data_IF_434563050594
#
_entry.id   IF_434563050594
#
_cell.length_a   1.000
_cell.length_b   1.000
_cell.length_c   1.000
_cell.angle_alpha   90.00
_cell.angle_beta   90.00
_cell.angle_gamma   90.00
#
_symmetry.space_group_name_H-M   'P 1'
#
loop_
_entity.id
_entity.type
_entity.pdbx_description
1 polymer ?
#
# COMPACT_ATOMS: atom_id res chain seq x y z
N UNK A 1 13.48 -5.45 5.56
CA UNK A 1 14.23 -4.84 4.37
C UNK A 1 13.67 -3.77 4.12
N UNK A 2 14.30 -2.28 4.09
CA UNK A 2 13.82 -0.86 3.90
C UNK A 2 12.33 -0.26 2.72
N UNK A 3 12.91 -1.40 2.08
CA UNK A 3 11.46 -1.16 0.83
C UNK A 3 10.72 -2.01 1.25
N UNK A 4 9.00 -1.58 1.16
CA UNK A 4 7.68 -2.90 0.84
C UNK A 4 8.02 -3.96 0.41
N UNK A 5 8.43 -3.45 -0.85
CA UNK A 5 8.82 -4.44 -2.03
C UNK A 5 9.79 -6.02 -1.57
N UNK A 6 10.73 -5.70 -1.33
CA UNK A 6 11.61 -6.45 -0.50
C UNK A 6 10.79 -7.50 0.62
N UNK A 7 10.10 -7.33 1.48
CA UNK A 7 9.21 -8.40 2.26
C UNK A 7 7.62 -9.09 1.46
N UNK A 8 7.15 -8.47 0.50
CA UNK A 8 6.60 -9.03 -0.45
C UNK A 8 6.85 -10.26 -1.13
N UNK A 9 8.12 -10.00 -1.80
CA UNK A 9 9.28 -10.73 -2.52
C UNK A 9 9.47 -12.34 -1.42
N UNK A 10 9.61 -11.83 -0.37
CA UNK A 10 10.04 -13.11 0.97
C UNK A 10 8.86 -14.06 1.41
N UNK A 11 7.68 -13.32 1.49
CA UNK A 11 6.51 -13.71 1.40
C UNK A 11 6.15 -14.17 0.17
N UNK A 12 6.24 -13.94 -0.90
CA UNK A 12 5.94 -14.91 -2.40
C UNK A 12 6.95 -16.40 -1.83
N UNK A 13 8.04 -16.18 -2.01
CA UNK A 13 8.73 -17.43 -1.76
C UNK A 13 8.48 -18.12 -0.76
N UNK A 14 8.05 -17.78 0.59
CA UNK A 14 7.78 -18.71 1.70
C UNK A 14 6.66 -19.35 1.56
N UNK A 15 5.79 -18.10 1.20
CA UNK A 15 3.90 -19.24 0.72
C UNK A 15 4.05 -20.17 -0.69
N UNK A 16 5.20 -19.55 -1.61
CA UNK A 16 5.42 -20.68 -2.72
C UNK A 16 5.76 -22.18 -2.42
N UNK A 17 6.08 -22.24 -1.29
CA UNK A 17 6.89 -23.49 -0.55
C UNK A 17 5.44 -24.02 0.12
N UNK A 18 4.38 -23.46 0.89
CA UNK A 18 3.36 -23.78 1.33
C UNK A 18 2.52 -23.84 0.17
N UNK A 19 1.97 -23.56 -0.59
CA UNK A 19 1.15 -23.45 -1.88
C UNK A 19 1.42 -24.01 -3.33
N UNK A 20 2.75 -24.80 -2.92
CA UNK A 20 3.60 -25.29 -4.04
C UNK A 20 3.52 -24.82 -5.75
N UNK A 21 3.35 -23.34 -5.63
CA UNK A 21 3.15 -22.00 -6.46
C UNK A 21 3.44 -20.96 -6.20
N UNK A 22 3.78 -20.77 -6.79
CA UNK A 22 4.99 -18.90 -6.83
C UNK A 22 3.67 -18.19 -7.39
N UNK A 23 2.98 -19.16 -8.22
CA UNK A 23 1.77 -18.06 -8.82
C UNK A 23 0.93 -17.81 -8.63
N UNK A 24 0.36 -18.72 -7.39
CA UNK A 24 -0.56 -18.64 -6.10
C UNK A 24 -0.52 -17.65 -4.99
N UNK A 25 0.94 -17.65 -4.87
CA UNK A 25 1.61 -16.91 -3.69
C UNK A 25 1.85 -15.62 -4.05
N UNK A 26 1.80 -14.90 -5.37
CA UNK A 26 2.16 -13.48 -5.67
C UNK A 26 0.27 -13.03 -5.66
N UNK A 27 -0.54 -14.03 -6.53
CA UNK A 27 -2.07 -13.73 -6.45
C UNK A 27 -2.68 -13.57 -5.24
N UNK A 28 -2.27 -14.01 -3.94
CA UNK A 28 -2.74 -13.54 -2.32
C UNK A 28 -2.25 -11.76 -2.79
N UNK A 29 -0.73 -11.79 -2.59
CA UNK A 29 0.03 -10.48 -2.29
C UNK A 29 -0.90 -9.59 -2.85
N UNK A 30 -0.70 -10.00 -4.82
CA UNK A 30 -1.28 -8.87 -5.40
C UNK A 30 -3.14 -8.37 -5.03
N UNK A 31 -3.90 -9.56 -4.71
CA UNK A 31 -5.13 -8.97 -4.01
C UNK A 31 -5.09 -8.37 -2.51
N UNK A 32 -4.31 -8.65 -2.08
CA UNK A 32 -4.51 -7.88 -0.88
C UNK A 32 -4.07 -6.49 -0.84
N UNK A 33 -2.73 -6.09 -1.90
CA UNK A 33 -2.64 -4.92 -1.92
C UNK A 33 -3.46 -4.03 -2.76
N UNK A 34 -4.17 -4.72 -3.75
CA UNK A 34 -5.12 -4.27 -4.48
C UNK A 34 -6.59 -3.87 -3.43
N UNK A 35 -6.75 -4.98 -2.80
CA UNK A 35 -7.76 -4.45 -1.58
C UNK A 35 -7.54 -3.48 -0.41
N UNK A 36 -6.02 -3.32 -0.16
CA UNK A 36 -5.27 -2.61 0.82
C UNK A 36 -5.48 -0.60 -0.03
N UNK A 37 -5.03 -1.04 -1.74
CA UNK A 37 -5.05 0.28 -2.14
C UNK A 37 -7.07 0.78 -2.31
N UNK A 38 -7.45 0.11 -2.45
CA UNK A 38 -8.96 0.21 -2.55
C UNK A 38 -9.53 0.97 -1.17
N UNK A 39 -8.63 0.33 -0.47
CA UNK A 39 -9.55 1.26 1.24
C UNK A 39 -8.75 2.27 1.72
N UNK A 40 -7.13 2.48 1.12
CA UNK A 40 -7.18 3.84 1.13
C UNK A 40 -7.29 4.64 0.35
N UNK A 41 -8.07 4.34 -1.05
CA UNK A 41 -8.32 5.57 -1.85
C UNK A 41 -9.41 5.80 -1.39
N UNK A 42 -10.64 5.19 -0.98
CA UNK A 42 -11.39 5.66 -0.30
C UNK A 42 -11.43 6.22 0.86
N UNK A 43 -10.45 5.83 1.60
CA UNK A 43 -10.36 6.93 3.13
C UNK A 43 -9.62 8.30 2.25
N UNK A 44 -9.10 7.99 1.51
CA UNK A 44 -8.30 9.63 0.94
C UNK A 44 -9.76 10.47 -0.13
N UNK A 45 -10.90 9.54 -0.83
CA UNK A 45 -11.78 10.63 -1.05
C UNK A 45 -13.08 11.05 -0.24
N UNK A 46 -13.13 10.10 1.04
CA UNK A 46 -13.62 10.84 2.14
C UNK A 46 -13.68 11.86 2.22
N UNK A 47 -12.27 11.89 2.88
CA UNK A 47 -11.76 13.39 3.43
C UNK A 47 -11.52 14.46 2.66
N UNK A 48 -11.57 14.46 1.34
CA UNK A 48 -11.30 15.40 0.18
C UNK A 48 -12.75 16.24 0.19
N UNK A 49 -14.12 15.36 0.31
CA UNK A 49 -15.02 15.31 0.45
C UNK A 49 -15.65 16.29 1.21
N UNK A 50 -15.12 15.70 2.43
CA UNK A 50 -15.55 16.23 4.18
C UNK A 50 -14.43 17.60 4.25
N UNK A 51 -13.17 17.69 4.04
CA UNK A 51 -12.73 18.72 4.49
C UNK A 51 -12.04 19.61 3.11
N UNK A 52 -12.85 20.00 1.95
CA UNK A 52 -12.60 20.67 0.92
C UNK A 52 -11.45 21.90 1.00
N UNK A 53 -11.75 22.49 1.67
CA UNK A 53 -10.74 23.59 2.36
C UNK A 53 -9.28 23.42 2.36
N UNK A 54 -9.30 22.29 3.20
CA UNK A 54 -7.40 21.58 3.12
C UNK A 54 -7.37 21.05 1.77
N UNK A 55 -8.35 19.83 1.36
CA UNK A 55 -7.82 19.55 0.33
C UNK A 55 -7.38 20.58 -0.96
N UNK A 56 -8.37 21.69 -1.05
CA UNK A 56 -7.97 22.42 -2.46
C UNK A 56 -6.62 23.22 -2.09
N UNK A 57 -6.26 23.58 -0.46
CA UNK A 57 -4.75 24.38 0.08
C UNK A 57 -3.56 23.15 -0.46
N UNK A 58 -3.72 22.07 -0.36
CA UNK A 58 -2.05 21.07 -0.04
C UNK A 58 -2.69 20.25 -1.53
N UNK A 59 -1.94 20.32 -2.41
CA UNK A 59 -1.69 20.05 -3.75
C UNK A 59 -1.45 18.39 -3.85
N UNK A 60 -0.68 17.61 -2.75
CA UNK A 60 -0.71 16.63 -2.65
C UNK A 60 -2.11 15.85 -2.56
N UNK A 61 -3.11 16.08 -1.71
CA UNK A 61 -4.08 15.39 -1.73
C UNK A 61 -4.58 15.08 -3.34
N UNK A 62 -4.43 16.25 -3.87
CA UNK A 62 -4.92 15.44 -5.46
C UNK A 62 -3.81 14.52 -6.43
N UNK A 63 -2.58 15.31 -6.16
CA UNK A 63 -1.92 14.08 -6.32
C UNK A 63 -2.26 12.57 -5.78
N UNK A 64 -2.36 12.13 -4.61
CA UNK A 64 -2.61 10.79 -4.10
C UNK A 64 -3.76 10.89 -4.77
N UNK A 65 -4.87 11.47 -5.00
CA UNK A 65 -6.18 10.59 -5.42
C UNK A 65 -6.06 10.54 -6.90
N UNK A 66 -5.21 11.31 -7.87
CA UNK A 66 -4.89 10.66 -9.25
C UNK A 66 -4.13 9.47 -9.40
N UNK A 67 -3.19 9.05 -8.46
CA UNK A 67 -2.62 8.00 -8.34
C UNK A 67 -3.22 6.67 -8.06
N UNK A 68 -3.95 6.75 -7.03
CA UNK A 68 -4.99 6.20 -6.31
C UNK A 68 -5.40 5.52 -7.30
N UNK A 69 -6.21 6.49 -8.04
CA UNK A 69 -7.30 5.97 -9.16
C UNK A 69 -6.62 5.37 -10.05
N UNK A 70 -5.30 5.80 -10.95
CA UNK A 70 -4.76 5.39 -11.65
C UNK A 70 -4.21 3.75 -11.52
N UNK A 71 -3.74 3.84 -10.50
CA UNK A 71 -4.11 2.10 -9.70
C UNK A 71 -4.59 1.37 -10.08
N UNK A 72 -6.15 1.85 -9.00
CA UNK A 72 -7.13 1.73 -9.09
C UNK A 72 -7.70 1.22 -10.96
N UNK A 73 -7.86 1.81 -11.73
CA UNK A 73 -8.03 1.77 -13.11
C UNK A 73 -7.20 0.67 -13.90
N UNK A 74 -6.05 0.99 -13.30
CA UNK A 74 -4.71 -0.08 -13.80
C UNK A 74 -4.70 -1.69 -13.11
N UNK A 75 -5.50 -2.04 -12.40
CA UNK A 75 -6.00 -2.95 -11.54
C UNK A 75 -7.07 -3.42 -12.41
N UNK A 76 -8.28 -3.04 -12.15
CA UNK A 76 -9.34 -2.72 -13.00
C UNK A 76 -9.35 -3.27 -14.31
N UNK A 77 -8.60 -2.63 -15.24
CA UNK A 77 -8.31 -2.92 -16.30
C UNK A 77 -7.43 -4.33 -16.33
N UNK A 78 -6.31 -5.25 -15.46
CA UNK A 78 -5.76 -6.14 -15.39
C UNK A 78 -6.84 -7.09 -15.15
N UNK A 79 -7.46 -6.81 -13.97
CA UNK A 79 -8.86 -8.02 -14.41
C UNK A 79 -9.91 -8.16 -15.57
N UNK A 80 -9.64 -7.06 -16.14
CA UNK A 80 -11.06 -7.31 -17.15
C UNK A 80 -10.50 -8.07 -18.44
N UNK A 81 -12.05 -8.28 -18.98
CA UNK A 81 -11.42 -9.39 -20.15
C UNK A 81 -10.75 -8.91 -20.79
N UNK A 82 -11.00 -7.40 -21.39
CA UNK A 82 -10.04 -6.69 -22.62
C UNK A 82 -8.64 -7.08 -22.09
N UNK A 83 -7.95 -7.56 -21.11
CA UNK A 83 -6.68 -7.17 -20.58
C UNK A 83 -6.49 -8.86 -20.64
N UNK A 84 -7.37 -9.71 -20.62
CA UNK A 84 -7.35 -11.17 -20.91
C UNK A 84 -6.80 -11.32 -22.80
N UNK A 85 -7.81 -10.86 -23.34
CA UNK A 85 -7.92 -10.83 -24.88
C UNK A 85 -6.45 -9.87 -25.51
N UNK A 86 -6.22 -8.76 -24.54
CA UNK A 86 -4.64 -8.65 -24.96
C UNK A 86 -3.62 -9.26 -24.82
N UNK A 87 -3.57 -9.71 -23.68
CA UNK A 87 -2.42 -11.01 -23.37
C UNK A 87 -2.71 -12.13 -24.15
N UNK A 88 -3.30 -12.78 -24.98
CA UNK A 88 -3.66 -13.62 -25.42
C UNK A 88 -3.29 -13.20 -27.13
N UNK A 89 -2.86 -12.09 -27.45
CA UNK A 89 -2.73 -11.63 -28.82
C UNK A 89 -1.34 -11.58 -28.70
N UNK A 90 -0.75 -11.84 -27.36
CA UNK A 90 0.94 -11.52 -27.35
C UNK A 90 1.38 -13.06 -28.39
N UNK A 91 2.55 -12.85 -28.65
CA UNK A 91 3.33 -13.86 -29.09
C UNK A 91 3.35 -15.33 -28.45
N UNK A 92 3.32 -16.73 -28.36
CA UNK A 92 3.69 -17.48 -27.61
C UNK A 92 5.21 -17.51 -28.11
N UNK A 93 5.88 -17.00 -28.75
CA UNK A 93 7.17 -17.91 -28.94
C UNK A 93 7.91 -16.64 -28.18
N UNK A 94 9.15 -18.00 -27.51
CA UNK A 94 10.54 -17.18 -26.74
C UNK A 94 10.37 -16.97 -25.73
N UNK A 95 10.72 -16.39 -25.25
CA UNK A 95 10.75 -15.35 -23.70
C UNK A 95 8.91 -14.80 -23.81
N UNK A 96 8.67 -14.36 -24.91
CA UNK A 96 7.37 -13.53 -24.26
C UNK A 96 6.23 -14.63 -24.10
N UNK A 97 6.15 -15.44 -24.89
CA UNK A 97 4.83 -17.11 -24.70
C UNK A 97 5.42 -17.48 -22.95
N UNK A 98 6.46 -17.29 -23.00
CA UNK A 98 6.52 -18.16 -21.26
C UNK A 98 6.08 -16.80 -20.23
N UNK A 99 6.57 -15.80 -19.98
CA UNK A 99 5.50 -14.34 -19.88
C UNK A 99 4.45 -14.02 -19.76
N UNK A 100 3.67 -14.83 -21.27
CA UNK A 100 2.36 -14.26 -21.28
C UNK A 100 1.56 -15.41 -20.74
N UNK A 101 2.19 -16.34 -20.16
CA UNK A 101 1.34 -18.00 -20.15
C UNK A 101 1.53 -17.79 -18.34
N UNK A 102 2.38 -17.32 -17.73
CA UNK A 102 2.60 -16.83 -16.04
C UNK A 102 1.56 -16.04 -15.93
N UNK A 103 1.44 -14.67 -16.58
CA UNK A 103 0.40 -13.60 -16.14
C UNK A 103 -0.92 -14.57 -16.74
N UNK A 104 -1.51 -15.32 -17.19
CA UNK A 104 -2.46 -15.48 -18.15
C UNK A 104 -2.96 -16.38 -16.42
N UNK A 105 -2.08 -17.54 -16.23
CA UNK A 105 -2.50 -18.11 -15.13
C UNK A 105 -2.66 -17.29 -13.73
N UNK A 106 -1.86 -16.57 -13.62
CA UNK A 106 -1.80 -15.57 -12.68
C UNK A 106 -3.14 -14.68 -12.41
N UNK A 107 -3.66 -14.00 -13.41
CA UNK A 107 -4.56 -13.76 -13.90
C UNK A 107 -6.13 -14.31 -13.54
N UNK A 108 -6.34 -15.99 -13.86
CA UNK A 108 -7.61 -16.53 -14.09
C UNK A 108 -7.04 -17.13 -12.50
N UNK A 109 -5.99 -17.18 -12.02
CA UNK A 109 -6.25 -17.36 -10.00
C UNK A 109 -7.22 -16.20 -9.56
N UNK A 110 -6.02 -14.96 -10.14
CA UNK A 110 -6.59 -13.76 -9.01
C UNK A 110 -8.53 -14.02 -9.73
N UNK A 111 -9.00 -13.60 -10.36
CA UNK A 111 -10.42 -13.81 -11.42
C UNK A 111 -11.47 -14.84 -10.66
N UNK A 112 -10.63 -16.23 -10.25
CA UNK A 112 -10.94 -17.48 -9.57
C UNK A 112 -11.53 -16.72 -8.31
N UNK A 113 -11.05 -16.16 -7.40
CA UNK A 113 -10.82 -15.57 -6.15
C UNK A 113 -12.00 -14.83 -6.09
N UNK A 114 -12.80 -14.10 -6.95
CA UNK A 114 -13.82 -12.87 -7.27
C UNK A 114 -14.73 -13.99 -7.29
N UNK A 115 -14.89 -15.44 -8.04
CA UNK A 115 -16.50 -16.20 -7.44
C UNK A 115 -17.01 -16.83 -5.99
N UNK A 116 -15.92 -16.36 -4.78
CA UNK A 116 -16.33 -16.77 -3.49
C UNK A 116 -15.95 -15.43 -2.89
N UNK A 117 -17.49 -14.88 -2.51
CA UNK A 117 -17.60 -13.93 -1.51
C UNK A 117 -17.30 -13.71 -0.56
N UNK A 118 -17.43 -14.98 0.52
CA UNK A 118 -17.23 -14.87 2.23
C UNK A 118 -15.87 -14.90 2.60
N UNK A 119 -14.71 -15.65 1.95
CA UNK A 119 -13.71 -15.13 2.22
C UNK A 119 -12.62 -13.96 1.72
N UNK A 120 -13.64 -12.88 0.78
CA UNK A 120 -12.90 -11.66 0.01
C UNK A 120 -13.81 -10.58 1.33
N UNK A 121 -15.11 -11.01 1.92
CA UNK A 121 -15.36 -10.23 2.84
C UNK A 121 -14.61 -9.67 4.24
N UNK A 122 -14.14 -11.11 4.63
CA UNK A 122 -13.18 -11.68 5.49
C UNK A 122 -12.13 -10.90 5.15
N UNK A 123 -11.42 -10.96 4.44
CA UNK A 123 -9.94 -10.56 3.69
C UNK A 123 -10.23 -8.81 3.79
N UNK A 124 -11.36 -8.16 3.63
CA UNK A 124 -11.59 -6.73 3.30
C UNK A 124 -11.72 -6.64 5.31
N UNK A 125 -12.44 -7.05 6.19
CA UNK A 125 -12.39 -7.19 7.42
C UNK A 125 -10.80 -7.13 8.33
N UNK A 126 -9.68 -7.77 7.48
CA UNK A 126 -8.34 -7.57 8.05
C UNK A 126 -7.57 -6.56 7.86
N UNK A 127 -8.17 -5.87 6.25
CA UNK A 127 -7.09 -4.95 5.58
C UNK A 127 -8.08 -3.54 6.32
N UNK A 128 -9.00 -3.61 6.42
CA UNK A 128 -9.38 -2.57 7.22
C UNK A 128 -8.81 -2.27 8.70
N UNK A 129 -8.80 -3.73 9.62
CA UNK A 129 -8.09 -3.55 11.04
C UNK A 129 -6.92 -3.50 10.59
N UNK A 130 -6.33 -3.49 9.41
CA UNK A 130 -4.53 -3.38 9.42
C UNK A 130 -3.93 -1.94 9.17
N UNK A 131 -5.05 -1.26 8.38
CA UNK A 131 -5.40 -0.11 8.05
C UNK A 131 -5.60 1.06 9.20
N UNK A 132 -6.38 0.60 10.14
CA UNK A 132 -6.62 1.19 11.10
C UNK A 132 -5.09 1.21 12.58
N UNK A 133 -5.01 0.04 12.43
CA UNK A 133 -4.30 -0.37 13.17
C UNK A 133 -2.89 0.29 12.95
N UNK A 134 -2.39 0.72 11.59
CA UNK A 134 -1.42 1.49 11.30
C UNK A 134 -1.39 2.72 11.45
N UNK A 135 -2.81 3.57 11.37
CA UNK A 135 -3.31 4.85 11.74
C UNK A 135 -3.29 5.27 13.12
N UNK A 136 -3.50 4.27 14.22
CA UNK A 136 -3.36 4.23 15.42
C UNK A 136 -1.91 4.09 15.96
N UNK A 137 -0.80 3.58 15.30
CA UNK A 137 0.45 3.53 15.20
C UNK A 137 0.85 4.79 14.60
N UNK A 138 0.70 5.42 13.89
CA UNK A 138 1.16 6.93 13.71
C UNK A 138 0.67 7.79 14.01
N UNK A 139 -0.78 7.81 15.11
CA UNK A 139 -1.05 8.58 15.85
C UNK A 139 -0.39 8.52 17.32
N UNK A 140 0.20 7.27 17.51
CA UNK A 140 0.37 7.06 18.84
C UNK A 140 1.96 7.96 18.81
N UNK A 141 2.98 7.65 17.68
CA UNK A 141 4.31 8.54 17.85
C UNK A 141 3.87 10.07 17.72
N UNK A 142 2.92 10.53 16.95
CA UNK A 142 2.26 11.61 17.38
C UNK A 142 2.02 12.56 18.28
N UNK A 143 1.35 11.67 19.18
CA UNK A 143 1.02 12.27 20.30
C UNK A 143 2.77 11.87 21.17
N UNK A 144 3.26 10.53 21.26
CA UNK A 144 5.01 10.88 21.70
C UNK A 144 5.45 12.06 21.14
N UNK A 145 5.72 12.16 20.17
CA UNK A 145 6.49 14.08 19.53
C UNK A 145 5.27 15.27 20.42
N UNK A 146 4.43 14.42 21.04
CA UNK A 146 3.48 16.02 21.42
C UNK A 146 2.66 16.97 20.77
N UNK A 147 2.51 16.38 19.39
CA UNK A 147 1.68 16.94 18.68
C UNK A 147 0.13 16.98 18.53
N UNK A 148 -0.27 18.22 18.75
CA UNK A 148 -1.67 18.06 18.84
C UNK A 148 -2.89 17.96 17.22
N UNK A 149 -2.86 17.05 17.30
CA UNK A 149 -3.20 16.61 16.38
C UNK A 149 -4.81 15.85 16.17
N UNK A 150 -5.62 16.12 16.00
CA UNK A 150 -7.04 15.06 16.70
C UNK A 150 -6.71 14.09 15.69
N UNK A 151 -6.89 12.32 16.66
CA UNK A 151 -6.50 11.25 16.05
C UNK A 151 -7.69 11.23 14.79
N UNK A 152 -9.06 11.32 14.43
CA UNK A 152 -9.84 11.98 13.53
C UNK A 152 -8.79 12.28 11.87
N UNK A 153 -7.96 13.22 12.24
CA UNK A 153 -7.26 13.67 10.87
C UNK A 153 -6.29 12.81 10.68
N UNK A 154 -5.82 12.23 11.93
CA UNK A 154 -4.92 10.94 11.00
C UNK A 154 -5.18 9.69 10.51
N UNK A 155 -6.90 9.88 10.52
CA UNK A 155 -7.30 8.77 9.90
C UNK A 155 -7.69 9.36 8.28
N UNK A 156 -7.63 10.78 8.05
CA UNK A 156 -7.60 11.43 6.91
C UNK A 156 -6.07 11.45 6.05
N UNK A 157 -4.72 11.84 6.85
CA UNK A 157 -3.95 12.22 6.07
C UNK A 157 -2.94 10.90 5.64
N UNK A 158 -2.74 9.96 6.68
CA UNK A 158 -1.62 8.80 6.53
C UNK A 158 -2.46 7.99 5.73
N UNK A 159 -3.59 7.63 5.27
CA UNK A 159 -3.65 6.82 4.16
C UNK A 159 -3.34 7.84 2.55
N UNK A 160 -3.71 9.02 2.64
CA UNK A 160 -2.86 9.98 1.54
C UNK A 160 -1.50 9.87 1.24
N UNK A 161 -0.50 9.79 2.43
CA UNK A 161 0.59 9.45 2.82
C UNK A 161 1.06 8.18 2.21
N UNK A 162 0.15 7.03 2.58
CA UNK A 162 0.37 5.44 2.10
C UNK A 162 0.43 5.77 0.78
N UNK A 163 -0.83 6.32 -0.14
CA UNK A 163 -0.80 6.02 -1.53
C UNK A 163 0.66 6.81 -2.13
N UNK A 164 0.92 8.35 -1.68
CA UNK A 164 2.28 8.67 -2.69
C UNK A 164 3.23 7.98 -2.20
N UNK A 165 3.30 6.82 -0.92
CA UNK A 165 4.83 5.71 -1.09
C UNK A 165 4.34 4.79 -1.65
N UNK A 166 3.13 4.56 -2.52
CA UNK A 166 3.56 3.09 -3.17
C UNK A 166 3.71 3.54 -4.57
N UNK A 167 4.28 4.82 -4.90
CA UNK A 167 4.62 5.67 -6.25
C UNK A 167 6.33 5.15 -6.16
N UNK A 168 6.72 4.66 -7.10
CA UNK A 168 7.92 4.25 -7.21
C UNK A 168 9.03 5.16 -7.52
N UNK A 169 8.76 6.30 -7.06
CA UNK A 169 9.63 7.52 -7.71
C UNK A 169 10.87 7.64 -6.99
N UNK A 170 10.58 7.55 -5.29
CA UNK A 170 11.58 7.43 -4.23
C UNK A 170 11.94 5.71 -3.31
N UNK A 171 13.24 5.76 -2.58
CA UNK A 171 13.68 4.64 -2.18
C UNK A 171 12.47 4.61 -0.71
N UNK A 172 11.46 4.08 -0.74
CA UNK A 172 10.67 3.65 0.51
C UNK A 172 10.22 5.14 0.65
N UNK A 173 9.30 5.90 -0.79
CA UNK A 173 8.69 6.99 -0.41
C UNK A 173 9.61 8.34 0.15
N UNK A 174 11.06 7.90 0.36
CA UNK A 174 11.80 9.43 1.37
C UNK A 174 11.59 10.36 0.22
N UNK A 175 11.58 11.78 0.59
CA UNK A 175 11.30 13.09 0.09
C UNK A 175 9.97 13.04 0.10
N UNK A 176 9.54 12.33 -0.54
CA UNK A 176 7.89 12.43 -0.71
C UNK A 176 7.08 12.60 0.50
N UNK A 177 7.31 11.71 1.32
CA UNK A 177 6.41 11.44 2.35
C UNK A 177 6.85 12.26 3.32
N UNK A 178 7.68 12.90 3.72
CA UNK A 178 9.05 13.84 4.68
C UNK A 178 7.82 15.50 4.17
N UNK A 179 7.51 15.81 2.94
CA UNK A 179 7.47 16.85 2.26
C UNK A 179 5.52 17.01 2.14
N UNK A 180 5.16 15.93 2.09
CA UNK A 180 3.49 15.37 2.47
C UNK A 180 3.38 15.77 4.04
N UNK A 181 4.40 15.23 4.71
CA UNK A 181 3.88 15.32 6.09
C UNK A 181 3.99 16.73 6.55
N UNK A 182 5.44 17.39 6.06
CA UNK A 182 5.16 18.92 6.97
C UNK A 182 4.23 19.38 6.34
N UNK A 183 3.69 19.34 4.73
CA UNK A 183 2.65 20.28 3.99
C UNK A 183 1.25 20.26 4.87
N UNK A 184 0.69 18.92 5.50
CA UNK A 184 -0.18 18.88 6.07
C UNK A 184 0.22 18.97 7.52
N UNK A 185 0.90 18.99 8.39
CA UNK A 185 1.29 19.06 9.67
C UNK A 185 1.29 21.12 10.01
N UNK A 186 2.12 21.35 8.80
CA UNK A 186 2.03 23.21 8.98
C UNK A 186 0.71 23.45 9.14
N UNK A 187 -0.22 22.56 8.35
CA UNK A 187 -2.03 23.47 8.61
C UNK A 187 -2.43 23.53 10.46
N UNK A 188 -1.71 22.08 10.77
CA UNK A 188 -2.05 22.16 12.32
C UNK A 188 -1.13 23.31 13.13
N UNK A 189 -0.25 23.95 12.40
CA UNK A 189 0.61 24.86 13.45
C UNK A 189 1.78 24.26 13.83
N UNK A 190 2.21 22.73 13.26
CA UNK A 190 3.20 22.01 13.74
C UNK A 190 4.88 22.50 12.77
N UNK A 191 6.07 22.74 13.58
CA UNK A 191 7.09 23.22 12.91
C UNK A 191 7.51 21.72 12.09
N UNK A 192 8.27 22.35 10.75
CA UNK A 192 8.42 21.11 9.28
C UNK A 192 9.56 20.25 10.21
N UNK A 193 10.46 20.89 11.20
CA UNK A 193 11.14 19.94 12.15
C UNK A 193 10.89 19.21 12.49
N UNK A 194 10.06 19.48 13.08
CA UNK A 194 8.78 18.31 14.12
C UNK A 194 8.35 17.31 13.06
N UNK A 195 7.88 17.70 11.84
CA UNK A 195 7.00 17.10 10.84
C UNK A 195 8.22 15.86 10.27
N UNK A 196 9.47 16.30 10.10
CA UNK A 196 10.47 15.60 9.54
C UNK A 196 10.58 14.71 10.88
N UNK A 197 11.10 14.77 11.78
CA UNK A 197 11.50 14.15 13.04
C UNK A 197 10.07 12.90 13.07
N UNK A 198 9.24 13.28 13.11
CA UNK A 198 7.69 12.01 13.12
C UNK A 198 8.10 11.67 11.51
N UNK A 199 7.72 11.72 10.97
CA UNK A 199 8.74 11.00 9.58
C UNK A 199 10.01 9.89 9.64
N UNK A 200 10.98 10.45 10.74
CA UNK A 200 12.26 9.58 10.60
C UNK A 200 11.97 8.32 11.97
N UNK A 201 10.98 9.01 12.88
CA UNK A 201 10.70 7.79 13.87
C UNK A 201 9.39 6.93 13.71
N UNK A 202 8.86 7.30 12.28
CA UNK A 202 8.04 6.26 12.01
C UNK A 202 7.76 5.49 11.26
N UNK A 203 8.83 5.84 10.20
CA UNK A 203 9.10 4.86 9.08
C UNK A 203 10.63 4.29 9.23
N UNK A 204 11.34 4.95 9.91
CA UNK A 204 13.18 4.75 9.81
C UNK A 204 13.05 4.15 11.13
N UNK A 205 12.94 4.33 12.05
CA UNK A 205 13.64 3.94 13.48
C UNK A 205 12.64 2.89 14.38
N UNK A 206 11.28 3.37 13.93
CA UNK A 206 10.46 1.67 14.24
C UNK A 206 10.67 0.81 12.87
N UNK A 207 10.52 1.08 11.59
CA UNK A 207 10.78 -0.46 10.57
C UNK A 207 11.82 -0.76 10.42
N UNK A 208 12.93 -0.17 11.17
CA UNK A 208 14.22 -0.41 11.59
C UNK A 208 14.02 -1.79 12.40
N UNK A 209 13.83 -1.19 13.87
CA UNK A 209 13.23 -2.20 15.29
C UNK A 209 12.65 -3.41 14.74
N UNK A 210 11.46 -2.94 14.06
CA UNK A 210 10.53 -3.98 13.77
C UNK A 210 11.20 -4.96 12.47
N UNK A 211 11.93 -4.56 11.62
CA UNK A 211 13.39 -5.03 10.39
C UNK A 211 13.47 -6.12 10.92
N UNK A 212 14.41 -5.57 12.29
CA UNK A 212 15.23 -6.43 12.82
C UNK A 212 14.92 -7.61 13.83
N UNK A 213 13.58 -7.10 14.13
CA UNK A 213 12.83 -8.51 14.92
C UNK A 213 12.56 -9.50 14.17
N UNK A 214 12.23 -9.22 13.13
CA UNK A 214 11.95 -10.11 12.03
C UNK A 214 12.97 -10.92 11.12
N UNK A 215 13.70 -9.99 11.23
CA UNK A 215 15.34 -10.72 10.79
C UNK A 215 16.08 -11.88 11.94
N UNK A 216 15.95 -11.37 13.38
CA UNK A 216 16.16 -12.47 14.28
C UNK A 216 15.30 -13.36 14.26
N UNK A 217 14.36 -13.70 14.05
CA UNK A 217 13.33 -14.49 14.29
C UNK A 217 13.68 -15.37 13.09
N UNK A 218 13.54 -14.77 12.01
CA UNK A 218 13.82 -15.68 10.23
C UNK A 218 15.37 -16.10 10.28
N UNK A 219 16.39 -15.74 11.53
CA UNK A 219 17.63 -16.44 11.53
C UNK A 219 17.56 -17.69 12.54
N UNK A 220 16.43 -17.49 13.37
CA UNK A 220 16.65 -18.32 14.76
C UNK A 220 15.48 -19.24 14.09
N UNK A 221 14.62 -19.50 13.01
CA UNK A 221 13.57 -20.55 12.54
C UNK A 221 14.84 -21.28 11.74
N UNK A 222 15.01 -22.50 12.30
CA UNK A 222 15.05 -23.90 11.96
C UNK A 222 14.44 -24.14 11.13
#
# INVERSE_FOLDING_TARGET
LPTRFGGDVVRIWDGSKFSRSLVKSTAVVVVERVTGLIILFLFALTVSLFRLDMARRIPVVWVSLLVGLAGLLAAAFFLSPPAGRFLARLSDRGWVGRLSSKVRGFRDVVVSYRRKPGPFFLALGWALALQVNVILYYFLIGHALGMRVPLLDYFIFIPIVLLLQTIPLTIGGLGLRESAYVAVFRFYGVAAETAVSFSLVADVAVGLAVGLIGGIIYVTRK
#
